data_IF_174309323845
#
_entry.id   IF_174309323845
#
_cell.length_a   1.000
_cell.length_b   1.000
_cell.length_c   1.000
_cell.angle_alpha   90.00
_cell.angle_beta   90.00
_cell.angle_gamma   90.00
#
_symmetry.space_group_name_H-M   'P 1'
#
loop_
_entity.id
_entity.type
_entity.pdbx_description
1 polymer ?
#
# COMPACT_ATOMS: atom_id res chain seq x y z
N UNK A 1 6.55 -11.34 17.23
CA UNK A 1 6.10 -11.75 15.71
C UNK A 1 4.81 -11.12 14.88
N UNK A 2 3.86 -10.55 16.23
CA UNK A 2 2.31 -10.01 15.50
C UNK A 2 3.29 -8.57 14.74
N UNK A 3 4.04 -7.80 15.40
CA UNK A 3 4.48 -6.30 15.01
C UNK A 3 5.38 -6.85 13.80
N UNK A 4 6.00 -7.14 13.41
CA UNK A 4 7.20 -7.80 12.30
C UNK A 4 6.51 -8.19 11.47
N UNK A 5 4.66 -8.96 11.45
CA UNK A 5 4.05 -9.26 10.25
C UNK A 5 3.02 -7.78 10.24
N UNK A 6 2.93 -7.07 10.61
CA UNK A 6 2.24 -5.55 10.67
C UNK A 6 3.25 -4.63 9.93
N UNK A 7 4.16 -4.67 9.98
CA UNK A 7 5.10 -3.99 9.48
C UNK A 7 5.88 -4.53 7.97
N UNK A 8 5.13 -5.79 8.12
CA UNK A 8 5.83 -6.48 6.51
C UNK A 8 4.29 -6.26 5.76
N UNK A 9 3.20 -6.41 6.50
CA UNK A 9 1.95 -6.24 5.79
C UNK A 9 1.81 -4.74 5.08
N UNK A 10 2.18 -3.85 6.13
CA UNK A 10 1.80 -2.05 5.93
C UNK A 10 3.14 -1.52 5.16
N UNK A 11 4.33 -1.91 4.98
CA UNK A 11 5.24 -1.60 4.18
C UNK A 11 5.24 -1.94 2.73
N UNK A 12 5.23 -3.46 2.79
CA UNK A 12 4.89 -4.20 1.29
C UNK A 12 3.49 -4.41 0.35
N UNK A 13 2.40 -4.23 1.20
CA UNK A 13 1.07 -3.92 0.99
C UNK A 13 0.95 -2.10 -0.30
N UNK A 14 1.65 -1.35 0.34
CA UNK A 14 1.39 -0.18 -0.33
C UNK A 14 2.36 -0.31 -2.07
N UNK A 15 3.46 -0.80 -2.20
CA UNK A 15 4.03 -1.22 -3.53
C UNK A 15 3.13 -1.81 -4.84
N UNK A 16 2.78 -3.03 -4.38
CA UNK A 16 2.07 -3.88 -5.25
C UNK A 16 1.30 -3.32 -6.15
N UNK A 17 -0.18 -3.19 -5.62
CA UNK A 17 -1.64 -2.40 -5.52
C UNK A 17 -1.61 -1.25 -6.38
N UNK A 18 -0.79 -0.32 -5.51
CA UNK A 18 -0.68 0.75 -6.13
C UNK A 18 -0.17 1.34 -7.79
N UNK A 19 0.94 0.31 -7.83
CA UNK A 19 1.42 0.35 -8.97
C UNK A 19 0.82 0.84 -10.29
N UNK A 20 0.35 -0.69 -10.78
CA UNK A 20 -0.45 -1.36 -11.76
C UNK A 20 -1.44 -0.16 -11.96
N UNK A 21 -2.69 0.67 -11.22
CA UNK A 21 -3.61 1.73 -11.76
C UNK A 21 -2.97 2.99 -11.39
N UNK A 22 -1.97 3.67 -11.02
CA UNK A 22 -1.69 5.08 -10.71
C UNK A 22 0.15 4.96 -11.81
N UNK A 23 0.42 3.63 -11.86
CA UNK A 23 1.78 4.13 -13.17
C UNK A 23 0.98 4.56 -14.93
N UNK A 24 0.33 2.96 -15.03
CA UNK A 24 -0.47 2.89 -15.88
C UNK A 24 -1.73 3.93 -16.30
N UNK A 25 -2.08 4.57 -15.48
CA UNK A 25 -2.81 5.82 -15.97
C UNK A 25 -2.33 7.34 -16.27
N UNK A 26 -0.93 7.38 -15.27
CA UNK A 26 -0.04 8.50 -15.81
C UNK A 26 0.97 8.04 -17.02
N UNK A 27 1.06 7.21 -17.42
CA UNK A 27 1.90 6.81 -18.89
C UNK A 27 0.97 6.64 -19.93
N UNK A 28 -0.38 6.38 -19.50
CA UNK A 28 -1.74 5.99 -20.81
C UNK A 28 -2.29 7.42 -21.19
N UNK A 29 -1.99 8.64 -20.21
CA UNK A 29 -1.87 9.99 -20.38
C UNK A 29 -0.71 10.86 -21.53
N UNK A 30 1.07 9.99 -21.77
CA UNK A 30 1.41 10.40 -22.50
C UNK A 30 0.77 9.93 -24.05
N UNK A 31 0.84 11.02 -25.19
CA UNK A 31 0.74 11.08 -26.06
C UNK A 31 1.34 9.61 -27.11
N UNK A 32 0.38 9.18 -27.83
CA UNK A 32 1.14 7.74 -28.35
C UNK A 32 1.18 6.62 -27.66
N UNK A 33 0.79 6.46 -26.82
CA UNK A 33 0.59 5.10 -25.61
C UNK A 33 -0.28 4.75 -25.42
N UNK A 34 -0.77 3.42 -26.34
CA UNK A 34 -2.21 2.71 -25.95
C UNK A 34 -2.23 2.57 -24.29
N UNK A 35 -3.76 2.04 -23.93
CA UNK A 35 -3.90 1.63 -22.69
C UNK A 35 -3.39 0.10 -22.00
N UNK A 36 -2.73 -0.41 -23.61
CA UNK A 36 -2.49 -1.88 -23.21
C UNK A 36 -0.83 -1.62 -23.11
N UNK A 37 -0.09 -0.94 -23.76
CA UNK A 37 1.41 -0.69 -23.67
C UNK A 37 1.17 -0.03 -22.14
N UNK A 38 0.56 0.83 -21.39
CA UNK A 38 1.04 1.36 -20.31
C UNK A 38 0.47 0.82 -19.79
N UNK A 39 -0.52 -0.48 -19.51
CA UNK A 39 -0.64 -1.60 -18.54
C UNK A 39 1.07 -2.59 -18.88
N UNK A 40 1.12 -3.11 -20.06
CA UNK A 40 2.26 -3.86 -19.74
C UNK A 40 3.33 -3.19 -19.35
N UNK A 41 3.99 -1.87 -19.67
CA UNK A 41 5.23 -0.79 -18.56
C UNK A 41 5.07 -0.92 -17.58
N UNK A 42 3.92 -0.45 -17.24
CA UNK A 42 3.24 -1.24 -15.38
C UNK A 42 3.75 -2.28 -14.62
N UNK A 43 3.21 -3.13 -15.41
CA UNK A 43 3.42 -4.71 -15.01
C UNK A 43 5.02 -4.65 -15.09
N UNK A 44 5.76 -4.45 -16.07
CA UNK A 44 7.51 -4.52 -16.00
C UNK A 44 7.74 -3.64 -14.48
N UNK A 45 7.66 -2.11 -14.67
CA UNK A 45 7.89 -1.34 -13.52
C UNK A 45 8.00 -2.28 -12.14
N UNK A 46 6.53 -2.93 -12.24
CA UNK A 46 6.38 -3.64 -10.72
C UNK A 46 7.59 -4.73 -9.92
N UNK A 47 7.56 -5.44 -11.71
CA UNK A 47 8.63 -6.64 -11.94
C UNK A 47 9.81 -6.00 -11.05
N UNK A 48 10.61 -5.09 -11.81
CA UNK A 48 11.88 -4.41 -11.17
C UNK A 48 11.57 -4.24 -10.06
N UNK A 49 10.58 -3.33 -9.33
CA UNK A 49 10.22 -3.09 -8.09
C UNK A 49 10.71 -4.24 -6.96
N UNK A 50 9.55 -5.34 -7.15
CA UNK A 50 9.99 -6.21 -6.92
C UNK A 50 11.39 -6.69 -6.21
N UNK A 51 12.07 -6.79 -7.54
CA UNK A 51 13.31 -7.17 -7.43
C UNK A 51 13.92 -6.23 -6.83
N UNK A 52 14.10 -5.14 -6.89
CA UNK A 52 14.70 -3.85 -5.48
C UNK A 52 14.54 -4.15 -4.33
N UNK A 53 13.24 -4.66 -4.40
CA UNK A 53 13.00 -4.86 -2.50
C UNK A 53 13.44 -6.08 -2.22
N UNK A 54 13.91 -6.68 -3.21
CA UNK A 54 14.61 -8.05 -2.51
C UNK A 54 15.77 -8.08 -1.34
N UNK A 55 16.68 -7.54 -1.86
CA UNK A 55 17.86 -7.04 -0.67
C UNK A 55 16.99 -6.17 0.48
N UNK A 56 16.68 -4.93 0.33
CA UNK A 56 15.95 -4.46 1.91
C UNK A 56 14.95 -5.57 2.15
N UNK A 57 13.98 -5.53 1.69
CA UNK A 57 12.94 -6.49 2.16
C UNK A 57 13.10 -7.32 3.40
N UNK A 58 14.18 -7.91 3.26
CA UNK A 58 15.21 -9.19 4.15
C UNK A 58 14.56 -8.65 5.60
N UNK A 59 15.56 -7.14 5.49
CA UNK A 59 15.97 -6.50 6.47
C UNK A 59 14.82 -5.38 7.37
N UNK A 60 13.44 -5.01 6.76
CA UNK A 60 12.00 -4.32 7.16
C UNK A 60 11.93 -5.18 8.67
N UNK A 61 11.72 -6.45 8.86
CA UNK A 61 11.42 -6.66 9.95
C UNK A 61 12.25 -6.18 11.25
N UNK A 62 13.52 -6.68 10.71
CA UNK A 62 14.81 -6.48 11.75
C UNK A 62 14.92 -5.04 11.95
N UNK A 63 14.61 -4.12 11.33
CA UNK A 63 14.59 -2.59 11.59
C UNK A 63 13.56 -2.27 12.16
N UNK A 64 12.29 -2.54 11.79
CA UNK A 64 10.97 -2.10 12.77
C UNK A 64 11.31 -2.75 13.89
N UNK A 65 11.43 -3.64 14.12
CA UNK A 65 12.02 -4.45 15.70
C UNK A 65 12.81 -3.69 16.59
N UNK A 66 13.89 -3.23 15.44
CA UNK A 66 15.11 -2.58 15.97
C UNK A 66 14.92 -0.86 16.36
N UNK A 67 13.89 0.02 16.05
CA UNK A 67 13.29 1.14 16.09
C UNK A 67 12.65 1.10 17.22
N UNK A 68 11.62 -0.33 17.36
CA UNK A 68 10.49 -0.21 18.41
C UNK A 68 11.35 -0.30 19.84
N UNK A 69 12.44 -1.47 19.77
CA UNK A 69 12.76 -1.76 20.93
C UNK A 69 13.93 -0.09 21.00
N UNK A 70 14.10 0.52 20.32
CA UNK A 70 15.22 1.38 21.01
C UNK A 70 14.39 2.82 21.37
N UNK A 71 13.03 3.02 20.76
CA UNK A 71 12.92 4.16 21.37
C UNK A 71 11.79 3.95 22.52
N UNK A 72 11.24 2.63 22.52
CA UNK A 72 10.13 2.15 23.48
C UNK A 72 10.80 1.15 24.35
N UNK A 73 12.13 0.47 24.46
CA UNK A 73 12.46 -0.24 24.96
C UNK A 73 12.28 0.07 26.39
N UNK A 74 13.24 1.00 26.62
CA UNK A 74 13.92 1.31 28.14
C UNK A 74 13.94 2.85 28.36
N UNK A 75 13.38 3.38 29.43
CA UNK A 75 12.82 4.77 29.88
C UNK A 75 13.89 4.91 30.31
N UNK A 76 15.28 4.59 30.87
CA UNK A 76 16.57 5.08 31.13
C UNK A 76 17.60 5.17 30.39
N UNK A 77 17.99 4.49 29.23
CA UNK A 77 18.41 4.47 27.93
C UNK A 77 18.18 3.69 27.28
N UNK A 78 18.59 3.89 25.46
CA UNK A 78 18.23 3.79 24.35
C UNK A 78 19.39 2.89 24.14
N UNK A 79 18.50 1.20 24.12
CA UNK A 79 19.65 0.48 23.69
C UNK A 79 19.23 -0.89 22.58
N UNK A 80 20.14 -1.41 22.07
CA UNK A 80 19.93 -2.36 20.97
C UNK A 80 20.46 -3.82 21.60
N UNK A 81 20.88 -3.80 22.69
CA UNK A 81 21.05 -5.36 23.23
C UNK A 81 19.83 -6.07 23.42
N UNK A 82 18.05 -5.88 23.41
CA UNK A 82 17.36 -6.71 23.83
C UNK A 82 16.90 -7.46 22.18
N UNK A 83 17.79 -6.77 20.94
CA UNK A 83 17.57 -7.09 19.71
C UNK A 83 18.26 -8.56 19.31
N UNK A 84 18.83 -8.90 19.73
CA UNK A 84 20.14 -9.90 19.49
C UNK A 84 19.30 -11.24 19.44
N UNK A 85 18.73 -11.49 20.18
CA UNK A 85 17.79 -12.99 20.30
C UNK A 85 16.73 -13.18 19.52
N UNK A 86 16.25 -12.01 18.74
CA UNK A 86 15.17 -11.96 17.60
C UNK A 86 15.49 -11.85 16.42
N UNK A 87 16.84 -11.18 16.22
CA UNK A 87 17.55 -10.96 14.50
C UNK A 87 17.33 -12.35 13.80
N UNK A 88 17.46 -13.47 13.99
CA UNK A 88 17.31 -14.70 13.52
C UNK A 88 15.89 -14.88 12.93
N UNK A 89 15.01 -14.79 13.81
CA UNK A 89 13.64 -15.17 13.62
C UNK A 89 13.29 -13.65 12.86
N UNK A 90 13.44 -12.53 12.87
CA UNK A 90 13.49 -11.35 12.25
C UNK A 90 13.49 -11.41 10.68
N UNK A 91 14.97 -11.86 10.62
CA UNK A 91 15.70 -12.38 8.92
C UNK A 91 14.28 -13.50 8.51
N UNK A 92 14.46 -14.47 9.23
CA UNK A 92 13.99 -15.45 8.62
C UNK A 92 12.35 -15.31 8.25
N UNK A 93 11.57 -14.03 9.11
CA UNK A 93 10.69 -13.60 8.28
C UNK A 93 10.44 -12.78 7.43
N UNK A 94 10.89 -12.04 7.62
CA UNK A 94 11.52 -11.24 5.72
C UNK A 94 11.50 -12.03 4.55
N UNK A 95 12.90 -12.92 4.93
CA UNK A 95 13.23 -14.15 3.48
C UNK A 95 12.04 -14.68 3.29
N UNK A 96 11.15 -15.20 4.18
CA UNK A 96 9.93 -15.70 4.51
C UNK A 96 8.59 -15.15 3.54
N UNK A 97 8.73 -14.00 3.67
CA UNK A 97 7.77 -12.89 3.08
C UNK A 97 8.59 -12.43 1.22
N UNK A 98 9.61 -12.44 1.64
CA UNK A 98 9.95 -11.45 0.11
C UNK A 98 10.15 -12.11 -0.91
N UNK A 99 10.64 -13.46 -0.42
CA UNK A 99 10.73 -14.83 -1.65
C UNK A 99 9.06 -14.92 -2.54
N UNK A 100 8.06 -15.10 -1.98
CA UNK A 100 7.24 -15.13 -2.24
C UNK A 100 6.03 -13.56 -3.32
N UNK A 101 7.06 -12.80 -2.23
CA UNK A 101 6.75 -11.30 -2.77
C UNK A 101 7.02 -11.02 -4.02
N UNK A 102 8.50 -11.88 -4.37
CA UNK A 102 9.46 -10.98 -5.40
C UNK A 102 8.64 -12.28 -6.84
N UNK A 103 8.43 -13.16 -6.07
CA UNK A 103 7.65 -14.50 -7.30
C UNK A 103 6.49 -14.03 -7.87
N UNK A 104 5.82 -13.53 -7.09
CA UNK A 104 4.25 -12.86 -7.53
C UNK A 104 4.56 -11.92 -8.14
N UNK A 105 5.17 -10.54 -8.13
CA UNK A 105 5.57 -9.66 -9.07
C UNK A 105 5.65 -9.93 -10.36
N UNK A 106 6.69 -11.06 -10.04
CA UNK A 106 7.12 -11.25 -11.64
C UNK A 106 6.74 -12.26 -12.36
N UNK A 107 6.05 -12.95 -11.60
CA UNK A 107 5.34 -14.09 -12.34
C UNK A 107 4.18 -14.12 -12.55
N UNK A 108 3.28 -13.29 -11.99
CA UNK A 108 1.83 -13.33 -11.64
C UNK A 108 1.00 -12.14 -11.92
N UNK A 109 2.50 -10.63 -11.93
CA UNK A 109 1.82 -9.20 -12.13
C UNK A 109 1.71 -8.53 -10.52
N UNK A 110 1.29 -7.16 -10.21
CA UNK A 110 1.76 -6.63 -9.41
C UNK A 110 0.67 -6.12 -8.24
N UNK A 111 -0.61 -6.65 -8.73
CA UNK A 111 -1.68 -6.55 -7.82
C UNK A 111 -1.84 -7.49 -6.31
N UNK A 112 -1.50 -8.63 -7.01
CA UNK A 112 -1.32 -9.74 -5.89
C UNK A 112 -0.15 -10.10 -4.65
N UNK A 113 1.17 -9.24 -4.87
CA UNK A 113 2.50 -9.54 -3.90
C UNK A 113 1.91 -9.49 -2.61
N UNK A 114 1.26 -8.15 -2.34
CA UNK A 114 0.73 -7.68 -1.01
C UNK A 114 -0.19 -9.11 -0.33
N UNK A 115 -1.24 -9.63 -0.95
CA UNK A 115 -1.77 -10.36 -0.70
C UNK A 115 -1.73 -11.87 -0.05
N UNK A 116 -0.46 -12.69 -1.37
CA UNK A 116 0.26 -13.70 -1.71
C UNK A 116 1.39 -14.15 -0.69
N UNK A 117 1.82 -12.60 -0.24
CA UNK A 117 3.07 -12.83 0.14
C UNK A 117 3.05 -12.94 1.77
N UNK A 118 2.50 -12.30 2.34
CA UNK A 118 1.54 -12.60 3.95
C UNK A 118 1.19 -13.65 4.39
N UNK A 119 0.30 -14.33 3.13
CA UNK A 119 -0.14 -15.54 3.26
C UNK A 119 1.07 -16.82 3.84
N UNK A 120 1.62 -16.36 2.80
CA UNK A 120 2.33 -17.80 2.39
C UNK A 120 3.75 -17.07 3.74
N UNK A 121 4.42 -16.31 3.81
CA UNK A 121 5.26 -15.90 4.74
C UNK A 121 5.06 -15.95 6.07
N UNK A 122 3.68 -15.74 6.51
CA UNK A 122 3.28 -15.43 7.40
C UNK A 122 2.94 -17.04 8.24
N UNK A 123 2.44 -17.71 7.22
CA UNK A 123 2.18 -18.94 7.69
C UNK A 123 2.96 -20.15 7.46
N UNK A 124 3.89 -19.81 7.07
CA UNK A 124 5.82 -20.61 7.14
C UNK A 124 5.75 -20.20 8.69
N UNK A 125 6.18 -18.53 8.62
CA UNK A 125 6.21 -18.55 9.73
C UNK A 125 5.71 -18.62 11.41
N UNK A 126 4.86 -18.75 11.06
CA UNK A 126 3.89 -19.55 12.36
C UNK A 126 4.17 -20.84 12.41
N UNK A 127 4.31 -21.69 11.34
CA UNK A 127 4.21 -22.86 11.56
C UNK A 127 6.22 -23.33 12.03
N UNK A 128 6.59 -22.31 11.67
CA UNK A 128 8.30 -22.63 12.26
C UNK A 128 8.54 -22.37 13.52
N UNK A 129 7.54 -21.37 14.27
CA UNK A 129 7.33 -20.82 15.90
C UNK A 129 6.87 -22.01 16.44
N UNK A 130 5.44 -22.96 15.78
CA UNK A 130 4.99 -24.10 16.40
C UNK A 130 5.58 -24.83 16.43
N UNK A 131 7.12 -25.05 15.86
CA UNK A 131 7.86 -26.22 16.00
C UNK A 131 9.09 -25.61 16.81
N UNK A 132 8.78 -24.62 17.85
CA UNK A 132 9.47 -24.26 18.98
C UNK A 132 10.60 -23.59 18.25
N UNK A 133 11.18 -23.34 17.01
CA UNK A 133 12.26 -22.93 16.16
C UNK A 133 12.21 -21.59 15.95
N UNK A 134 13.54 -20.51 16.41
CA UNK A 134 14.10 -19.36 15.95
C UNK A 134 13.35 -18.90 17.21
N UNK A 135 12.95 -19.24 18.16
CA UNK A 135 12.42 -18.43 19.40
C UNK A 135 13.41 -17.79 20.52
N UNK A 136 13.62 -16.95 20.40
CA UNK A 136 14.28 -16.66 21.68
C UNK A 136 14.04 -16.83 22.78
N UNK A 137 15.76 -17.03 23.28
CA UNK A 137 15.67 -17.67 25.25
C UNK A 137 15.16 -16.79 25.94
N UNK A 138 15.09 -15.57 25.59
CA UNK A 138 14.73 -14.45 26.43
C UNK A 138 13.55 -13.64 26.46
N UNK A 139 12.35 -13.53 27.42
CA UNK A 139 11.38 -12.64 26.99
C UNK A 139 11.55 -10.90 27.18
N UNK A 140 11.08 -10.52 26.24
CA UNK A 140 10.92 -8.87 26.71
C UNK A 140 9.77 -8.68 26.45
N UNK A 141 9.44 -7.05 27.01
CA UNK A 141 8.28 -6.66 26.92
C UNK A 141 8.67 -5.27 27.15
N UNK A 142 7.80 -4.46 26.91
CA UNK A 142 7.43 -3.17 26.85
C UNK A 142 7.43 -2.65 28.44
N UNK A 143 8.52 -1.87 29.11
CA UNK A 143 7.77 -0.97 30.32
C UNK A 143 6.65 -1.00 30.73
N UNK A 144 6.25 -1.10 32.29
CA UNK A 144 5.22 -0.72 32.34
C UNK A 144 4.43 0.42 32.17
N UNK A 145 3.12 0.76 32.07
CA UNK A 145 2.37 1.96 31.26
C UNK A 145 2.42 2.90 32.07
N UNK A 146 2.56 3.04 33.65
CA UNK A 146 2.87 3.84 34.48
C UNK A 146 3.94 4.77 34.46
N UNK A 147 5.27 4.64 33.60
CA UNK A 147 6.32 4.98 33.25
C UNK A 147 6.39 5.59 31.78
N UNK A 148 5.52 5.17 31.62
CA UNK A 148 6.24 5.89 30.11
C UNK A 148 5.67 7.51 29.62
N UNK A 149 6.74 7.91 28.71
CA UNK A 149 6.62 9.48 28.53
C UNK A 149 5.17 9.47 28.41
N UNK A 150 4.54 11.01 28.53
CA UNK A 150 3.55 11.69 27.61
C UNK A 150 3.32 11.26 26.56
N UNK A 151 4.56 11.73 25.77
CA UNK A 151 4.54 11.42 24.14
C UNK A 151 4.34 10.29 23.59
N UNK A 152 4.62 8.86 24.52
CA UNK A 152 4.56 7.53 23.53
C UNK A 152 3.34 7.44 23.21
N UNK A 153 2.09 7.63 23.73
CA UNK A 153 1.00 7.68 23.75
C UNK A 153 0.19 7.99 22.58
N UNK A 154 0.96 9.39 22.11
CA UNK A 154 0.29 10.51 21.26
C UNK A 154 -1.42 10.80 22.12
N UNK A 155 -2.48 11.07 21.38
CA UNK A 155 -3.65 11.42 21.72
C UNK A 155 -4.34 10.12 22.01
N UNK A 156 -4.03 8.96 21.97
CA UNK A 156 -4.78 8.05 22.56
C UNK A 156 -4.39 7.88 23.79
N UNK A 157 -5.96 8.13 24.50
CA UNK A 157 -6.23 7.60 26.02
C UNK A 157 -5.94 6.52 26.41
N UNK A 158 -5.45 5.62 26.55
CA UNK A 158 -5.21 4.31 27.17
C UNK A 158 -6.29 3.68 28.44
N UNK A 159 -6.94 5.14 28.73
CA UNK A 159 -7.47 4.83 29.61
C UNK A 159 -7.54 4.63 31.36
N UNK A 160 -5.63 5.01 31.44
CA UNK A 160 -4.93 4.68 32.90
C UNK A 160 -5.34 5.69 33.91
N UNK A 161 -6.74 6.56 34.06
CA UNK A 161 -6.86 7.23 34.59
C UNK A 161 -8.10 6.99 35.66
N UNK A 162 -8.43 5.48 35.88
CA UNK A 162 -9.04 5.12 37.41
C UNK A 162 -8.20 3.84 37.95
N UNK A 163 -7.94 3.67 38.60
CA UNK A 163 -7.44 2.33 39.46
C UNK A 163 -8.84 1.69 40.13
N UNK A 164 -9.36 1.03 39.86
CA UNK A 164 -10.28 0.00 40.03
C UNK A 164 -9.75 -1.16 39.29
N UNK A 165 -8.98 -2.29 39.77
CA UNK A 165 -8.69 -3.31 39.80
C UNK A 165 -8.60 -3.90 38.48
N UNK A 166 -9.41 -3.10 36.99
CA UNK A 166 -9.51 -4.16 36.11
C UNK A 166 -8.80 -3.91 35.06
N UNK A 167 -7.46 -4.77 34.75
CA UNK A 167 -6.55 -5.43 33.62
C UNK A 167 -7.55 -4.65 32.61
N UNK A 168 -7.40 -4.13 31.34
CA UNK A 168 -8.62 -4.40 30.54
C UNK A 168 -8.11 -5.74 29.89
N UNK A 169 -8.46 -6.61 30.71
CA UNK A 169 -9.20 -7.84 30.09
C UNK A 169 -10.44 -7.17 28.57
N UNK A 170 -10.00 -7.18 27.26
CA UNK A 170 -10.42 -7.40 26.30
C UNK A 170 -11.77 -8.25 26.98
N UNK A 171 -12.76 -7.53 27.00
CA UNK A 171 -14.16 -7.91 27.40
C UNK A 171 -14.30 -9.10 26.89
N UNK A 172 -14.03 -10.03 27.79
CA UNK A 172 -14.74 -11.53 27.51
C UNK A 172 -16.21 -11.36 28.44
N UNK A 173 -17.02 -10.34 27.88
CA UNK A 173 -18.34 -10.55 27.64
C UNK A 173 -18.62 -11.87 27.22
N UNK A 174 -19.05 -12.73 28.18
CA UNK A 174 -19.53 -14.17 27.37
C UNK A 174 -19.69 -14.83 26.53
N UNK A 175 -19.25 -14.59 25.27
CA UNK A 175 -19.36 -14.33 24.30
C UNK A 175 -18.26 -15.38 23.50
N UNK A 176 -18.99 -17.12 23.21
CA UNK A 176 -18.31 -17.53 22.57
C UNK A 176 -17.38 -17.58 21.94
N UNK A 177 -15.87 -17.94 21.89
CA UNK A 177 -14.17 -17.72 21.32
C UNK A 177 -14.90 -17.73 20.29
N UNK A 178 -14.70 -17.03 19.56
CA UNK A 178 -14.62 -16.80 17.50
C UNK A 178 -13.90 -17.80 17.59
N UNK A 179 -14.47 -18.81 17.02
CA UNK A 179 -13.22 -19.95 16.49
C UNK A 179 -12.00 -19.16 15.06
N UNK A 180 -11.25 -19.80 14.94
CA UNK A 180 -9.82 -18.67 14.10
C UNK A 180 -10.10 -19.03 12.37
N UNK A 181 -11.07 -20.04 12.20
CA UNK A 181 -12.13 -20.31 10.90
C UNK A 181 -12.51 -19.27 10.40
N UNK A 182 -13.70 -18.55 11.68
CA UNK A 182 -14.87 -17.54 11.69
C UNK A 182 -14.04 -16.21 11.12
N UNK A 183 -12.89 -15.85 12.51
CA UNK A 183 -12.52 -14.46 12.71
C UNK A 183 -11.77 -14.35 11.27
N UNK A 184 -10.72 -15.46 10.82
CA UNK A 184 -10.20 -15.10 9.27
C UNK A 184 -11.53 -14.94 7.71
N UNK A 185 -12.76 -15.60 7.99
CA UNK A 185 -13.18 -16.27 6.94
C UNK A 185 -13.57 -14.76 5.82
N UNK A 186 -13.40 -13.19 6.68
CA UNK A 186 -13.55 -12.25 5.93
C UNK A 186 -12.23 -12.11 4.95
N UNK A 187 -11.23 -12.23 5.15
CA UNK A 187 -9.72 -12.29 5.01
C UNK A 187 -9.39 -13.27 3.85
N UNK A 188 -10.22 -14.31 4.03
CA UNK A 188 -10.12 -15.54 2.85
C UNK A 188 -11.01 -15.10 1.76
N UNK A 189 -12.09 -15.04 2.37
CA UNK A 189 -13.34 -14.05 1.17
C UNK A 189 -12.99 -13.21 0.52
N UNK A 190 -11.89 -12.18 1.25
CA UNK A 190 -11.57 -11.01 0.58
C UNK A 190 -10.34 -11.47 -1.23
N UNK A 191 -9.65 -12.17 -0.05
CA UNK A 191 -8.69 -12.47 -0.95
C UNK A 191 -8.95 -13.42 -2.09
N UNK A 192 -9.82 -14.49 -2.18
CA UNK A 192 -10.81 -15.17 -3.07
C UNK A 192 -11.33 -14.31 -4.47
N UNK A 193 -12.12 -13.37 -4.17
CA UNK A 193 -12.57 -12.08 -4.86
C UNK A 193 -11.55 -11.78 -5.14
N UNK A 194 -10.63 -11.21 -4.79
CA UNK A 194 -9.81 -10.18 -5.21
C UNK A 194 -8.56 -10.97 -6.26
N UNK A 195 -8.60 -12.58 -5.96
CA UNK A 195 -8.34 -13.32 -7.02
C UNK A 195 -8.61 -13.48 -8.58
N UNK A 196 -10.19 -13.99 -8.08
CA UNK A 196 -11.25 -14.48 -9.06
C UNK A 196 -11.19 -13.14 -10.12
N UNK A 197 -11.06 -11.82 -9.83
CA UNK A 197 -12.09 -10.64 -10.38
C UNK A 197 -10.34 -9.88 -10.97
N UNK A 198 -9.62 -10.61 -11.17
CA UNK A 198 -8.07 -10.04 -11.69
C UNK A 198 -8.32 -10.64 -13.51
N UNK A 199 -7.34 -9.48 -14.29
CA UNK A 199 -7.54 -9.76 -15.63
C UNK A 199 -7.35 -10.81 -16.06
N UNK A 200 -6.45 -11.97 -15.09
CA UNK A 200 -6.03 -13.37 -15.94
C UNK A 200 -7.41 -14.34 -15.72
N UNK A 201 -8.30 -13.81 -15.21
CA UNK A 201 -9.53 -14.32 -15.14
C UNK A 201 -10.33 -13.84 -16.05
N UNK A 202 -11.17 -15.18 -16.30
CA UNK A 202 -13.20 -14.66 -17.17
C UNK A 202 -13.39 -13.62 -16.83
N UNK A 203 -14.26 -13.43 -15.35
CA UNK A 203 -14.57 -12.75 -14.59
C UNK A 203 -13.64 -11.36 -14.65
N UNK A 204 -12.76 -11.40 -14.28
CA UNK A 204 -11.83 -9.74 -14.48
C UNK A 204 -12.06 -9.35 -15.84
N UNK A 205 -12.14 -9.79 -17.11
CA UNK A 205 -12.13 -9.38 -18.28
C UNK A 205 -13.66 -8.99 -18.18
N UNK A 206 -14.66 -9.40 -18.02
CA UNK A 206 -15.66 -9.45 -18.15
C UNK A 206 -15.98 -7.96 -16.87
N UNK A 207 -15.64 -7.59 -15.77
CA UNK A 207 -15.47 -6.40 -15.08
C UNK A 207 -15.40 -5.13 -16.01
N UNK A 208 -14.34 -5.75 -16.58
CA UNK A 208 -13.51 -4.15 -17.51
C UNK A 208 -14.54 -3.88 -18.79
N UNK A 209 -14.81 -4.82 -19.23
CA UNK A 209 -15.71 -4.80 -20.91
C UNK A 209 -16.82 -4.31 -20.94
N UNK A 210 -17.48 -4.66 -19.74
CA UNK A 210 -19.30 -5.12 -19.59
C UNK A 210 -19.47 -3.37 -19.06
N UNK A 211 -20.11 -2.50 -19.90
CA UNK A 211 -20.49 -1.38 -19.54
C UNK A 211 -21.26 -0.80 -18.64
N UNK A 212 -21.89 -1.94 -17.71
CA UNK A 212 -22.75 -1.72 -17.14
C UNK A 212 -21.55 -1.53 -15.47
N UNK A 213 -20.72 -2.27 -15.39
CA UNK A 213 -19.30 -2.13 -14.55
C UNK A 213 -18.02 -0.73 -14.43
N UNK A 214 -18.56 -0.25 -15.39
CA UNK A 214 -18.05 1.28 -15.79
C UNK A 214 -18.52 2.72 -15.50
N UNK A 215 -18.72 3.39 -14.76
CA UNK A 215 -18.82 4.57 -14.83
C UNK A 215 -18.27 5.80 -15.47
N UNK A 216 -18.69 5.72 -16.44
CA UNK A 216 -18.13 6.87 -17.17
C UNK A 216 -18.88 8.23 -17.53
N UNK A 217 -18.01 9.22 -17.36
CA UNK A 217 -18.33 10.86 -17.49
C UNK A 217 -17.70 11.54 -18.73
N UNK A 218 -18.56 11.55 -19.52
CA UNK A 218 -18.00 12.16 -20.91
C UNK A 218 -18.44 13.20 -21.00
N UNK A 219 -16.78 14.19 -21.89
CA UNK A 219 -16.89 15.52 -21.62
C UNK A 219 -17.31 16.75 -20.32
N UNK A 220 -16.33 16.05 -19.52
CA UNK A 220 -16.16 17.01 -17.59
C UNK A 220 -16.59 18.28 -18.46
N UNK A 221 -17.91 18.86 -17.60
CA UNK A 221 -17.94 20.56 -17.95
C UNK A 221 -17.98 21.19 -19.24
N UNK A 222 -18.17 20.18 -19.95
CA UNK A 222 -18.44 20.36 -21.69
C UNK A 222 -16.96 20.59 -22.49
N UNK A 223 -16.00 19.70 -21.95
CA UNK A 223 -14.63 20.17 -22.60
C UNK A 223 -14.36 18.34 -23.16
N UNK A 224 -13.71 18.18 -23.86
CA UNK A 224 -12.78 16.56 -24.85
C UNK A 224 -12.39 15.57 -23.22
N UNK A 225 -12.78 16.31 -22.20
CA UNK A 225 -11.54 15.62 -20.95
C UNK A 225 -12.89 13.91 -20.63
N UNK A 226 -12.55 13.04 -20.93
CA UNK A 226 -13.44 11.85 -20.35
C UNK A 226 -12.53 11.33 -19.45
N UNK A 227 -13.40 10.78 -18.14
CA UNK A 227 -12.41 10.09 -17.44
C UNK A 227 -13.96 8.76 -17.15
N UNK A 228 -13.71 7.62 -16.75
CA UNK A 228 -14.32 6.26 -16.07
C UNK A 228 -13.50 5.79 -14.76
N UNK A 229 -13.86 5.04 -14.33
CA UNK A 229 -13.78 4.29 -13.29
C UNK A 229 -14.81 2.77 -13.62
N UNK A 230 -14.19 1.47 -13.29
CA UNK A 230 -14.66 0.12 -13.32
C UNK A 230 -14.85 -0.32 -12.04
N UNK A 231 -15.70 0.33 -11.81
CA UNK A 231 -16.56 0.13 -9.98
C UNK A 231 -15.97 -1.08 -9.25
N UNK A 232 -16.62 -2.00 -10.54
CA UNK A 232 -16.50 -3.77 -10.06
C UNK A 232 -15.31 -4.15 -10.16
N UNK A 233 -14.36 -3.52 -10.69
CA UNK A 233 -12.56 -4.16 -11.14
C UNK A 233 -11.86 -3.66 -9.89
N UNK A 234 -12.56 -2.37 -9.39
CA UNK A 234 -11.56 -1.64 -8.20
C UNK A 234 -11.73 -2.65 -6.51
N UNK A 235 -10.27 -3.07 -6.07
CA UNK A 235 -10.31 -3.52 -4.75
C UNK A 235 -11.54 -2.60 -3.80
N UNK A 236 -11.78 -1.38 -3.66
CA UNK A 236 -12.90 -1.31 -3.35
C UNK A 236 -14.40 -1.46 -3.07
N UNK A 237 -14.34 -2.25 -4.38
CA UNK A 237 -16.38 -2.42 -4.16
C UNK A 237 -15.90 -4.02 -3.54
N UNK A 238 -14.77 -5.03 -3.80
CA UNK A 238 -15.07 -5.86 -2.70
C UNK A 238 -14.83 -6.12 -1.43
N UNK A 239 -13.78 -4.85 -0.87
CA UNK A 239 -13.81 -4.26 0.45
C UNK A 239 -14.81 -4.10 0.82
N UNK A 240 -15.87 -3.01 0.45
CA UNK A 240 -17.08 -3.03 0.97
C UNK A 240 -18.10 -4.38 1.10
N UNK A 241 -17.88 -5.58 -0.50
CA UNK A 241 -18.99 -6.29 0.17
C UNK A 241 -18.55 -7.43 1.37
N UNK A 242 -17.15 -7.79 1.31
CA UNK A 242 -16.50 -8.29 2.24
C UNK A 242 -16.65 -8.14 3.79
N UNK A 243 -16.86 -7.02 3.85
CA UNK A 243 -17.44 -6.21 4.95
C UNK A 243 -19.25 -6.00 5.28
N UNK A 244 -19.75 -6.10 4.13
CA UNK A 244 -21.06 -6.27 3.99
C UNK A 244 -21.50 -7.94 4.51
N UNK A 245 -20.60 -9.05 4.17
CA UNK A 245 -20.55 -10.37 4.07
C UNK A 245 -20.49 -10.39 5.96
N UNK A 246 -19.56 -9.41 6.85
CA UNK A 246 -18.79 -9.70 8.01
C UNK A 246 -19.85 -9.75 8.87
N UNK A 247 -20.91 -8.74 8.36
CA UNK A 247 -22.20 -8.18 9.56
C UNK A 247 -22.75 -9.64 10.05
N UNK A 248 -23.57 -10.58 8.93
CA UNK A 248 -23.84 -11.62 9.66
C UNK A 248 -23.26 -12.92 10.00
N UNK A 249 -21.66 -12.72 9.21
CA UNK A 249 -21.01 -13.57 10.09
C UNK A 249 -20.66 -13.62 11.48
N UNK A 250 -20.37 -12.62 12.03
CA UNK A 250 -20.01 -11.79 13.31
C UNK A 250 -21.09 -11.81 14.03
N UNK A 251 -22.42 -11.49 13.47
CA UNK A 251 -24.41 -11.32 13.97
C UNK A 251 -23.60 -10.11 14.76
N UNK A 252 -22.82 -9.08 13.95
CA UNK A 252 -23.09 -7.63 14.67
C UNK A 252 -24.40 -6.99 14.31
N UNK A 253 -25.14 -5.95 15.52
CA UNK A 253 -25.89 -5.33 16.17
C UNK A 253 -25.95 -4.68 14.95
N UNK A 254 -27.34 -3.86 14.43
CA UNK A 254 -27.18 -2.68 13.65
C UNK A 254 -26.17 -1.46 14.38
N UNK A 255 -26.56 -0.78 15.47
CA UNK A 255 -26.13 0.19 16.27
C UNK A 255 -24.49 -0.25 16.38
N UNK A 256 -23.60 -1.48 16.25
CA UNK A 256 -22.39 -1.46 16.09
C UNK A 256 -21.94 -1.15 14.12
N UNK A 257 -22.68 -1.89 13.64
CA UNK A 257 -22.54 -1.26 11.82
C UNK A 257 -22.42 -0.44 11.79
N UNK A 258 -23.68 0.75 12.80
CA UNK A 258 -23.85 2.22 12.45
C UNK A 258 -22.42 2.87 12.92
N UNK A 259 -22.30 2.31 13.87
CA UNK A 259 -20.82 2.92 14.79
C UNK A 259 -19.87 2.80 14.04
N UNK A 260 -19.35 1.72 13.52
CA UNK A 260 -18.24 1.36 12.42
C UNK A 260 -17.96 1.97 11.43
N UNK A 261 -19.72 2.08 10.57
CA UNK A 261 -19.44 3.23 9.43
C UNK A 261 -19.27 4.65 9.70
N UNK A 262 -19.59 4.97 10.63
CA UNK A 262 -19.48 6.18 11.52
C UNK A 262 -17.94 6.76 11.37
N UNK A 263 -17.52 6.03 12.55
CA UNK A 263 -15.82 5.76 12.10
C UNK A 263 -14.95 5.67 11.23
N UNK A 264 -15.64 4.85 10.48
CA UNK A 264 -14.70 4.73 8.70
C UNK A 264 -15.12 6.04 8.13
N UNK A 265 -16.22 6.67 7.64
CA UNK A 265 -17.03 8.11 7.24
C UNK A 265 -15.53 9.24 7.87
N UNK A 266 -15.50 9.33 9.44
CA UNK A 266 -14.69 10.28 10.23
C UNK A 266 -13.17 10.46 9.97
N UNK A 267 -12.79 9.17 9.66
CA UNK A 267 -11.69 8.78 9.57
C UNK A 267 -11.08 8.65 7.76
N UNK A 268 -12.13 9.04 7.05
CA UNK A 268 -11.37 9.01 5.53
C UNK A 268 -11.94 10.03 4.74
N UNK A 269 -12.60 10.93 6.03
CA UNK A 269 -13.46 12.28 4.99
C UNK A 269 -11.89 13.08 4.18
N UNK A 270 -10.90 13.16 5.54
CA UNK A 270 -9.77 14.22 5.50
C UNK A 270 -9.06 13.83 4.68
N UNK A 271 -8.46 12.51 4.62
CA UNK A 271 -7.99 11.85 3.30
C UNK A 271 -8.32 11.88 2.09
N UNK A 272 -9.66 11.81 1.93
CA UNK A 272 -10.28 11.95 0.97
C UNK A 272 -10.67 13.18 -0.21
N UNK A 273 -10.58 14.47 1.18
CA UNK A 273 -10.39 15.89 0.25
C UNK A 273 -9.46 15.68 -0.09
N UNK A 274 -8.04 15.28 0.61
CA UNK A 274 -6.93 15.68 0.23
C UNK A 274 -6.70 14.58 -1.19
N UNK A 275 -7.19 13.72 -1.38
CA UNK A 275 -6.90 12.60 -2.52
C UNK A 275 -7.82 13.68 -3.83
N UNK A 276 -8.77 13.98 -3.58
CA UNK A 276 -9.83 14.63 -4.64
C UNK A 276 -9.06 15.61 -5.17
N UNK A 277 -8.21 16.87 -4.47
CA UNK A 277 -7.73 17.80 -4.72
C UNK A 277 -6.23 17.44 -5.51
N UNK A 278 -5.69 16.48 -5.05
CA UNK A 278 -4.66 16.40 -5.51
C UNK A 278 -4.43 15.67 -7.10
N UNK A 279 -5.32 14.86 -6.99
CA UNK A 279 -5.41 13.92 -8.17
C UNK A 279 -6.00 14.87 -9.67
N UNK A 280 -7.19 15.66 -8.46
CA UNK A 280 -7.33 17.17 -9.89
C UNK A 280 -6.29 18.04 -10.80
N UNK A 281 -5.40 18.33 -9.31
CA UNK A 281 -4.38 19.17 -10.02
C UNK A 281 -3.42 18.25 -10.78
N UNK A 282 -3.17 17.07 -10.40
CA UNK A 282 -2.09 16.10 -11.70
C UNK A 282 -3.18 15.99 -13.04
N UNK A 283 -4.51 15.61 -12.84
CA UNK A 283 -5.48 15.69 -14.10
C UNK A 283 -5.03 17.20 -14.72
N UNK A 284 -5.26 18.08 -14.19
CA UNK A 284 -5.35 19.41 -14.59
C UNK A 284 -3.47 19.24 -15.37
N UNK A 285 -2.35 19.29 -15.01
CA UNK A 285 -0.93 19.17 -15.03
C UNK A 285 -0.60 18.29 -16.10
N UNK A 286 -1.11 16.98 -16.45
CA UNK A 286 -1.28 16.39 -17.61
C UNK A 286 -2.19 16.16 -18.78
N UNK A 287 -3.72 16.77 -18.60
CA UNK A 287 -4.62 17.31 -19.76
C UNK A 287 -4.18 18.77 -20.05
N UNK A 288 -3.34 19.47 -19.47
CA UNK A 288 -2.92 20.90 -19.96
C UNK A 288 -2.26 21.32 -21.55
N UNK A 289 -1.54 20.29 -22.10
CA UNK A 289 -1.44 20.46 -23.19
C UNK A 289 -2.27 20.20 -24.63
N UNK A 290 -4.06 19.92 -24.32
CA UNK A 290 -4.44 19.76 -25.34
C UNK A 290 -5.64 20.98 -25.18
N UNK A 291 -5.18 21.86 -24.35
CA UNK A 291 -5.84 23.41 -24.72
C UNK A 291 -4.77 24.11 -25.91
N UNK A 292 -6.01 24.97 -26.66
CA UNK A 292 -5.36 25.75 -27.79
C UNK A 292 -4.13 26.34 -27.51
N UNK A 293 -4.12 27.43 -26.30
CA UNK A 293 -3.54 28.50 -26.31
C UNK A 293 -2.32 27.60 -25.16
N UNK A 294 -2.03 26.57 -25.47
CA UNK A 294 -0.85 25.64 -24.83
C UNK A 294 0.66 26.03 -25.34
N UNK A 295 1.71 26.60 -25.10
CA UNK A 295 2.54 26.49 -25.65
C UNK A 295 3.64 25.44 -26.64
N UNK A 296 3.53 25.22 -27.61
CA UNK A 296 4.02 23.92 -28.23
C UNK A 296 3.11 23.09 -28.49
N UNK A 297 1.91 23.03 -27.49
CA UNK A 297 1.33 21.63 -27.43
C UNK A 297 1.98 20.56 -26.16
N UNK A 298 2.59 21.12 -25.29
CA UNK A 298 3.29 20.71 -24.31
C UNK A 298 2.41 20.51 -23.35
N UNK A 299 2.16 19.34 -22.05
CA UNK A 299 1.76 19.85 -21.05
C UNK A 299 2.33 19.90 -20.12
N UNK A 300 2.35 20.45 -19.20
CA UNK A 300 2.64 21.19 -17.66
C UNK A 300 3.86 20.11 -17.87
N UNK A 301 3.48 18.96 -17.37
CA UNK A 301 4.23 17.42 -17.26
C UNK A 301 5.46 17.07 -18.19
N UNK A 302 5.56 17.71 -19.32
CA UNK A 302 6.19 17.69 -20.45
C UNK A 302 7.31 18.65 -20.37
N UNK A 303 6.64 20.07 -20.05
CA UNK A 303 7.63 20.92 -19.86
C UNK A 303 8.29 21.22 -19.16
N UNK A 304 7.94 20.92 -17.70
CA UNK A 304 8.95 20.55 -16.74
C UNK A 304 10.37 19.19 -16.87
N UNK A 305 9.37 18.43 -17.80
CA UNK A 305 10.74 16.85 -17.75
C UNK A 305 11.72 17.63 -18.75
N UNK A 306 11.33 18.43 -19.92
CA UNK A 306 11.97 18.85 -20.78
C UNK A 306 13.47 20.53 -19.51
N UNK A 307 12.64 20.89 -18.69
CA UNK A 307 14.06 21.66 -18.40
C UNK A 307 14.35 21.34 -17.48
N UNK A 308 13.76 19.82 -17.12
CA UNK A 308 14.89 19.06 -15.71
C UNK A 308 15.69 18.35 -16.66
N UNK A 309 15.39 18.06 -17.87
CA UNK A 309 16.37 17.16 -18.29
C UNK A 309 17.79 18.28 -19.17
N UNK A 310 17.35 18.90 -18.93
CA UNK A 310 18.03 19.97 -19.76
C UNK A 310 19.33 20.41 -18.42
N UNK A 311 18.79 20.21 -17.36
CA UNK A 311 19.79 19.99 -16.22
C UNK A 311 20.64 19.29 -15.35
N UNK A 312 19.80 18.26 -15.50
CA UNK A 312 20.51 16.83 -15.14
C UNK A 312 20.31 15.57 -15.66
N UNK A 313 20.24 15.81 -17.26
CA UNK A 313 20.34 14.42 -18.07
C UNK A 313 21.36 13.27 -17.74
N UNK A 314 22.40 14.07 -17.21
CA UNK A 314 23.46 13.00 -16.83
C UNK A 314 23.70 11.94 -15.63
N UNK A 315 22.61 12.64 -14.56
CA UNK A 315 22.75 12.22 -13.50
C UNK A 315 20.98 11.90 -13.10
N UNK A 316 20.45 11.79 -14.40
CA UNK A 316 18.61 11.85 -13.56
C UNK A 316 18.44 10.38 -13.31
N UNK A 317 18.89 9.63 -13.40
CA UNK A 317 19.13 7.99 -13.10
C UNK A 317 19.09 8.00 -11.84
N UNK A 318 20.17 8.69 -10.66
CA UNK A 318 20.70 8.86 -9.71
C UNK A 318 19.28 9.79 -8.50
N UNK A 319 18.84 10.77 -9.44
CA UNK A 319 17.69 11.72 -9.08
C UNK A 319 16.34 11.09 -8.98
N UNK A 320 16.57 10.31 -9.76
CA UNK A 320 14.81 9.38 -9.98
C UNK A 320 14.35 9.13 -8.84
N UNK A 321 15.13 8.27 -7.76
CA UNK A 321 14.92 7.53 -6.78
C UNK A 321 14.58 8.79 -5.60
N UNK A 322 15.34 9.78 -5.59
CA UNK A 322 15.27 10.79 -4.39
C UNK A 322 13.65 11.54 -4.73
N UNK A 323 13.90 11.66 -6.10
CA UNK A 323 12.43 12.57 -6.71
C UNK A 323 11.20 11.74 -6.13
N UNK A 324 11.18 10.46 -6.50
CA UNK A 324 10.30 9.86 -6.07
C UNK A 324 9.97 9.92 -4.65
N UNK A 325 10.73 9.58 -3.44
CA UNK A 325 10.66 9.45 -2.32
C UNK A 325 10.34 10.95 -1.89
N UNK A 326 10.88 12.05 -2.13
CA UNK A 326 10.30 13.17 -2.00
C UNK A 326 8.78 13.30 -2.18
N UNK A 327 8.37 12.93 -3.60
CA UNK A 327 6.99 12.75 -3.99
C UNK A 327 5.80 11.97 -3.44
N UNK A 328 6.30 11.07 -2.52
CA UNK A 328 5.47 10.38 -1.52
C UNK A 328 5.67 10.85 -0.04
N UNK A 329 6.73 11.81 0.55
CA UNK A 329 6.86 12.36 1.32
C UNK A 329 5.93 13.34 1.83
N UNK A 330 6.25 14.31 0.05
CA UNK A 330 5.12 15.37 0.05
C UNK A 330 3.64 15.02 -0.03
N UNK A 331 3.01 14.01 -0.69
CA UNK A 331 2.26 13.89 -0.67
C UNK A 331 1.18 12.56 0.39
N UNK A 332 1.94 12.06 0.59
CA UNK A 332 1.51 11.14 2.51
C UNK A 332 1.30 9.66 1.34
N UNK A 333 1.62 9.69 0.28
CA UNK A 333 0.88 8.49 -0.69
C UNK A 333 1.81 8.19 -1.81
N UNK A 334 2.36 7.10 -1.79
CA UNK A 334 2.96 6.30 -2.77
C UNK A 334 2.25 6.24 -4.22
N UNK A 335 1.02 6.26 -3.59
CA UNK A 335 -0.03 6.17 -5.26
C UNK A 335 -0.34 7.45 -5.70
N UNK A 336 -0.42 8.58 -5.16
CA UNK A 336 -0.35 9.65 -5.49
C UNK A 336 0.84 10.26 -6.03
N UNK A 337 2.29 9.73 -5.19
CA UNK A 337 3.67 9.74 -5.99
C UNK A 337 3.75 9.63 -7.39
N UNK A 338 3.16 8.01 -7.47
CA UNK A 338 3.14 7.52 -9.00
C UNK A 338 2.57 8.56 -9.85
N UNK A 339 0.97 8.50 -9.81
CA UNK A 339 0.11 9.40 -10.62
C UNK A 339 0.99 10.08 -11.12
N UNK A 340 1.64 11.19 -9.92
CA UNK A 340 2.23 12.65 -10.41
C UNK A 340 3.39 12.33 -10.98
N UNK A 341 4.37 11.66 -10.64
CA UNK A 341 5.58 11.62 -10.80
C UNK A 341 6.25 10.06 -12.22
N UNK A 342 5.51 9.42 -12.35
CA UNK A 342 5.69 8.55 -13.48
C UNK A 342 5.51 8.83 -14.86
N UNK A 343 4.82 9.75 -15.19
CA UNK A 343 4.65 10.30 -16.64
C UNK A 343 5.86 11.01 -16.88
N UNK A 344 6.17 12.07 -15.54
CA UNK A 344 7.40 13.07 -15.35
C UNK A 344 8.34 11.78 -15.66
N UNK A 345 8.93 11.13 -15.03
CA UNK A 345 10.02 10.37 -15.23
C UNK A 345 10.05 9.57 -16.47
N UNK A 346 9.36 9.29 -17.09
CA UNK A 346 8.76 8.54 -18.60
C UNK A 346 9.65 9.55 -19.31
N UNK A 347 9.07 10.46 -19.74
CA UNK A 347 9.55 11.66 -20.61
C UNK A 347 10.53 12.50 -20.22
N UNK A 348 11.24 12.49 -19.27
CA UNK A 348 12.73 12.35 -19.16
C UNK A 348 13.68 11.64 -19.20
N UNK A 349 12.93 9.88 -18.76
CA UNK A 349 14.02 9.19 -19.75
C UNK A 349 13.88 9.13 -20.98
N UNK A 350 12.93 8.94 -21.56
CA UNK A 350 12.58 8.98 -23.31
C UNK A 350 13.77 10.14 -23.97
N UNK A 351 13.23 11.34 -23.69
CA UNK A 351 14.16 12.28 -23.89
C UNK A 351 15.79 12.38 -23.56
N UNK A 352 16.06 11.50 -22.45
CA UNK A 352 17.37 11.46 -22.18
C UNK A 352 18.18 10.11 -22.69
N UNK A 353 17.41 9.40 -23.37
CA UNK A 353 17.72 7.83 -23.40
C UNK A 353 18.02 6.91 -22.87
N UNK A 354 17.24 7.39 -21.74
CA UNK A 354 17.71 6.15 -20.78
C UNK A 354 16.50 5.21 -20.96
N UNK A 355 16.36 4.15 -19.89
CA UNK A 355 16.01 3.09 -19.70
C UNK A 355 14.41 3.31 -18.64
N UNK A 356 13.44 3.41 -19.44
CA UNK A 356 12.29 4.32 -18.75
C UNK A 356 11.75 3.25 -17.54
N UNK A 357 11.98 2.10 -17.90
CA UNK A 357 11.67 1.32 -16.43
C UNK A 357 12.40 1.35 -15.35
N UNK A 358 13.41 1.21 -15.27
CA UNK A 358 14.38 1.87 -14.61
C UNK A 358 14.49 3.09 -13.79
N UNK A 359 13.91 4.14 -14.50
CA UNK A 359 13.92 5.59 -13.86
C UNK A 359 12.09 5.82 -13.38
N UNK A 360 11.44 5.18 -13.97
CA UNK A 360 9.99 5.26 -13.23
C UNK A 360 9.82 4.31 -11.91
#
# INVERSE_FOLDING_TARGET
AALVGHAIATTFGAVGVPIRPSVSESIGSVDGISAAEAAAFAAEVSSLAGLYHLLPGVFVPLVTVSMVVYFFGDTNGRSLAPIKPIVPLAIFAGVAFIIPFVATAVFVGPELPSVIAPMIGGSVTVAVLKKGWLLPATDWQFPRSEIWPDGWSGDVDFGVGNQDNTTPTMATDGGSSLSLVRAGSPYVLLVVLLVITRDFTPLGAMLTEVSIFTLTWDGIFGTTVTNGIDWAYVPGAWLVLTALVAIPVFGLSVDQVKQAWQDAGETSASPAIALVFVIGTVGIMLQSGQYPDSPGGASMIVALADGIGLVFTDIYTVMAAPIGVIGTFVTGSVAVSNITFSALQYEIAVSSGLVEQHVV
#
